data_IF_032400947611
#
_entry.id   IF_032400947611
#
_cell.length_a   1.000
_cell.length_b   1.000
_cell.length_c   1.000
_cell.angle_alpha   90.00
_cell.angle_beta   90.00
_cell.angle_gamma   90.00
#
_symmetry.space_group_name_H-M   'P 1'
#
loop_
_entity.id
_entity.type
_entity.pdbx_description
1 polymer ?
#
# COMPACT_ATOMS: atom_id res chain seq x y z
N UNK A 1 9.90 24.77 -3.03
CA UNK A 1 9.68 23.76 -3.61
C UNK A 1 9.36 22.40 -3.08
N UNK A 2 8.58 21.16 -3.75
CA UNK A 2 7.79 20.70 -3.73
C UNK A 2 8.43 19.22 -3.75
N UNK A 3 9.04 18.44 -2.92
CA UNK A 3 9.77 17.32 -2.28
C UNK A 3 9.43 16.18 -2.07
N UNK A 4 9.72 15.22 -2.29
CA UNK A 4 9.13 13.65 -2.38
C UNK A 4 10.25 12.73 -1.64
N UNK A 5 9.82 11.63 -0.67
CA UNK A 5 11.05 10.63 -0.47
C UNK A 5 10.76 9.58 -1.58
N UNK A 6 12.04 8.85 -2.48
CA UNK A 6 11.59 7.81 -2.87
C UNK A 6 11.91 6.42 -2.93
N UNK A 7 11.16 5.84 -2.68
CA UNK A 7 11.85 4.51 -2.80
C UNK A 7 11.64 3.88 -3.62
N UNK A 8 12.48 2.41 -3.84
CA UNK A 8 12.96 1.84 -5.02
C UNK A 8 13.55 0.75 -4.66
N UNK A 9 13.91 -0.81 -6.03
CA UNK A 9 14.05 -1.91 -5.50
C UNK A 9 15.89 -1.47 -5.73
N UNK A 10 16.47 -2.20 -4.78
CA UNK A 10 17.86 -2.23 -4.90
C UNK A 10 18.05 -3.91 -5.47
N UNK A 11 19.66 -4.24 -5.29
CA UNK A 11 20.01 -5.51 -5.96
C UNK A 11 19.38 -6.79 -5.70
N UNK A 12 18.86 -6.92 -4.52
CA UNK A 12 18.03 -8.29 -4.40
C UNK A 12 16.99 -8.54 -4.62
N UNK A 13 16.16 -7.34 -5.60
CA UNK A 13 15.42 -7.08 -6.28
C UNK A 13 14.98 -6.72 -7.58
N UNK A 14 16.47 -7.30 -8.16
CA UNK A 14 16.89 -7.02 -9.50
C UNK A 14 16.72 -5.43 -10.06
N UNK A 15 16.51 -4.36 -8.83
CA UNK A 15 16.94 -3.25 -8.74
C UNK A 15 18.20 -2.52 -8.71
N UNK A 16 18.28 -1.15 -8.95
CA UNK A 16 19.30 -0.42 -9.13
C UNK A 16 19.50 0.79 -7.60
N UNK A 17 18.43 0.88 -7.06
CA UNK A 17 18.50 1.79 -5.56
C UNK A 17 18.95 1.46 -4.65
N UNK A 18 20.17 2.60 -4.19
CA UNK A 18 20.84 2.46 -3.13
C UNK A 18 20.51 2.64 -1.72
N UNK A 19 18.79 2.77 -2.01
CA UNK A 19 18.45 3.78 -0.36
C UNK A 19 17.00 4.53 -0.67
N UNK A 20 16.52 5.04 0.25
CA UNK A 20 15.49 6.04 0.41
C UNK A 20 16.28 7.34 -0.39
N UNK A 21 15.94 7.82 -1.51
CA UNK A 21 16.42 9.36 -2.34
C UNK A 21 15.30 9.98 -2.30
N UNK A 22 15.60 11.68 -2.88
CA UNK A 22 14.98 12.61 -2.86
C UNK A 22 14.42 12.61 -4.11
N UNK A 23 13.20 13.14 -4.80
CA UNK A 23 12.65 13.59 -5.80
C UNK A 23 11.86 15.28 -5.31
N UNK A 24 12.86 15.93 -6.50
CA UNK A 24 12.77 17.60 -6.07
C UNK A 24 11.95 18.08 -7.40
N UNK A 25 11.02 19.21 -7.53
CA UNK A 25 10.21 19.79 -8.34
C UNK A 25 11.08 20.83 -8.15
N UNK A 26 10.86 21.78 -9.14
CA UNK A 26 11.58 22.87 -9.54
C UNK A 26 10.62 23.85 -8.93
N UNK A 27 10.92 25.48 -8.73
CA UNK A 27 11.18 26.40 -7.56
C UNK A 27 9.58 26.83 -7.87
N UNK A 28 8.92 26.56 -7.15
CA UNK A 28 7.00 27.13 -7.82
C UNK A 28 6.17 26.47 -6.61
N UNK A 29 5.27 27.07 -7.09
CA UNK A 29 3.76 26.28 -5.90
C UNK A 29 3.40 25.08 -6.75
N UNK A 30 3.92 25.14 -7.82
CA UNK A 30 3.12 24.05 -8.63
C UNK A 30 4.61 22.93 -9.21
N UNK A 31 4.73 21.85 -8.95
CA UNK A 31 6.09 21.47 -10.14
C UNK A 31 5.15 21.22 -11.05
N UNK A 32 6.62 21.54 -12.18
CA UNK A 32 6.90 21.65 -13.68
C UNK A 32 7.65 20.69 -14.20
N UNK A 33 8.70 20.57 -13.23
CA UNK A 33 9.81 19.52 -13.57
C UNK A 33 10.02 18.66 -12.55
N UNK A 34 11.01 17.70 -12.15
CA UNK A 34 11.66 16.84 -11.24
C UNK A 34 13.16 16.23 -11.67
N UNK A 35 13.48 15.71 -10.54
CA UNK A 35 14.69 15.94 -10.68
C UNK A 35 15.09 14.75 -9.10
N UNK A 36 15.87 13.69 -9.51
CA UNK A 36 16.05 13.04 -8.81
C UNK A 36 17.93 13.58 -7.81
N UNK A 37 17.32 13.43 -6.79
CA UNK A 37 19.15 14.13 -6.26
C UNK A 37 19.89 13.15 -5.02
N UNK A 38 19.50 12.13 -5.58
CA UNK A 38 20.34 10.80 -4.95
C UNK A 38 19.81 10.40 -3.28
N UNK A 39 19.97 9.29 -2.91
CA UNK A 39 20.01 8.34 -1.65
C UNK A 39 20.28 9.63 -0.59
N UNK A 40 19.63 9.99 0.26
CA UNK A 40 19.81 10.37 1.31
C UNK A 40 19.99 9.63 2.80
N UNK A 41 19.54 7.79 2.65
CA UNK A 41 20.01 7.03 3.37
C UNK A 41 20.15 5.75 2.69
N UNK A 42 21.50 5.20 3.04
CA UNK A 42 21.91 4.04 2.40
C UNK A 42 20.84 2.63 3.07
N UNK A 43 19.80 1.79 2.36
CA UNK A 43 19.15 1.05 2.58
C UNK A 43 18.61 0.21 1.73
N UNK A 44 18.43 -1.63 1.92
CA UNK A 44 18.44 -1.95 0.89
C UNK A 44 16.83 -2.36 0.53
N UNK A 45 16.47 -2.09 -0.93
CA UNK A 45 15.35 -2.57 -1.23
C UNK A 45 14.31 -1.86 -0.50
N UNK A 46 13.99 -0.17 -0.33
CA UNK A 46 12.72 -0.03 0.69
C UNK A 46 11.43 0.32 -0.42
N UNK A 47 11.11 -0.32 -1.00
CA UNK A 47 10.09 -0.81 -1.89
C UNK A 47 8.53 -0.23 -1.65
N UNK A 48 8.76 0.14 -0.19
CA UNK A 48 7.69 0.94 -0.03
C UNK A 48 7.96 1.60 1.39
N UNK A 49 7.20 2.79 1.38
CA UNK A 49 7.52 4.24 2.56
C UNK A 49 6.17 4.79 2.90
N UNK A 50 6.26 4.75 3.96
CA UNK A 50 5.27 5.27 5.01
C UNK A 50 5.24 6.05 5.96
N UNK A 51 4.63 6.96 6.26
CA UNK A 51 4.50 8.10 6.68
C UNK A 51 3.91 7.91 8.32
N UNK A 52 4.61 8.68 9.44
CA UNK A 52 4.36 8.64 10.52
C UNK A 52 3.35 10.35 10.51
N UNK A 53 1.76 10.07 11.21
CA UNK A 53 1.11 11.31 10.80
C UNK A 53 1.30 12.48 11.56
N UNK A 54 2.44 12.39 12.84
CA UNK A 54 2.50 14.13 13.64
C UNK A 54 4.02 13.48 13.81
N UNK A 55 4.89 12.88 13.51
CA UNK A 55 6.05 12.60 14.10
C UNK A 55 7.06 12.86 12.56
N UNK A 56 8.21 13.01 12.76
CA UNK A 56 9.14 13.25 11.75
C UNK A 56 10.16 11.47 11.28
N UNK A 57 9.49 10.75 11.47
CA UNK A 57 9.18 9.28 10.94
C UNK A 57 9.19 9.35 9.96
N UNK A 58 9.79 8.29 8.98
CA UNK A 58 9.46 7.45 7.66
C UNK A 58 9.30 5.92 8.12
N UNK A 59 8.88 5.11 7.67
CA UNK A 59 8.67 3.89 7.81
C UNK A 59 9.07 2.82 6.14
N UNK A 60 9.90 2.16 6.26
CA UNK A 60 10.53 1.59 4.71
C UNK A 60 10.07 0.27 4.81
N UNK A 61 9.47 -0.47 4.06
CA UNK A 61 9.51 -2.23 3.58
C UNK A 61 10.47 -2.54 3.13
N UNK A 62 11.60 -3.01 3.31
CA UNK A 62 12.96 -3.89 2.63
C UNK A 62 12.40 -4.96 2.30
N UNK A 63 12.15 -5.17 1.14
CA UNK A 63 11.30 -6.56 0.32
C UNK A 63 11.86 -7.57 0.45
N UNK A 64 13.12 -7.07 -0.36
CA UNK A 64 14.44 -8.48 -0.33
C UNK A 64 15.00 -8.86 1.07
N UNK A 65 14.80 -8.42 2.22
CA UNK A 65 15.19 -8.55 3.32
C UNK A 65 14.13 -9.14 4.40
N UNK A 66 12.87 -8.84 3.93
CA UNK A 66 11.54 -9.41 4.60
C UNK A 66 11.54 -8.77 6.29
N UNK A 67 12.00 -7.37 6.07
CA UNK A 67 12.37 -6.35 7.42
C UNK A 67 12.09 -4.75 7.37
N UNK A 68 11.01 -4.35 7.87
CA UNK A 68 10.38 -2.80 8.14
C UNK A 68 11.47 -2.31 9.10
N UNK A 69 12.11 -1.25 8.79
CA UNK A 69 12.63 -0.24 9.45
C UNK A 69 12.18 1.27 9.61
N UNK A 70 12.30 1.65 10.40
CA UNK A 70 11.84 3.19 10.94
C UNK A 70 13.63 4.15 10.52
N UNK A 71 13.20 5.14 10.25
CA UNK A 71 14.05 6.41 10.06
C UNK A 71 13.62 7.61 10.49
N UNK A 72 14.15 8.45 11.91
CA UNK A 72 13.99 9.87 11.93
C UNK A 72 14.53 10.63 11.02
N UNK A 73 13.72 11.92 10.72
CA UNK A 73 14.22 13.19 9.73
C UNK A 73 14.70 13.83 10.64
N UNK A 74 16.62 13.86 10.26
CA UNK A 74 17.31 14.41 11.33
C UNK A 74 17.91 16.21 11.09
N UNK A 75 16.78 16.45 9.66
CA UNK A 75 17.32 17.33 8.55
C UNK A 75 16.17 17.72 7.42
N UNK A 76 16.43 18.84 6.64
CA UNK A 76 15.38 19.07 5.53
C UNK A 76 15.70 17.83 4.89
N UNK A 77 16.61 17.47 4.46
CA UNK A 77 16.94 16.15 3.38
C UNK A 77 17.58 14.94 4.05
N UNK A 78 17.24 14.74 4.93
CA UNK A 78 18.51 13.71 5.84
C UNK A 78 17.45 12.37 6.18
N UNK A 79 17.92 11.50 6.83
CA UNK A 79 17.11 9.98 7.17
C UNK A 79 18.46 9.58 8.01
N UNK A 80 18.15 9.66 9.27
CA UNK A 80 18.96 8.80 10.06
C UNK A 80 18.31 7.37 10.31
N UNK A 81 18.26 5.74 10.88
CA UNK A 81 18.10 5.32 10.82
C UNK A 81 17.43 5.29 12.82
N UNK A 82 16.20 4.83 12.41
CA UNK A 82 15.74 4.74 13.67
C UNK A 82 15.36 3.44 14.44
N UNK A 83 16.78 2.58 14.94
CA UNK A 83 16.71 1.46 15.70
C UNK A 83 17.14 0.49 14.52
N UNK A 84 17.07 -1.03 14.38
CA UNK A 84 17.48 -1.59 13.84
C UNK A 84 16.48 -2.20 12.95
N UNK A 85 16.84 -2.85 11.51
CA UNK A 85 15.33 -3.21 10.68
C UNK A 85 14.94 -4.40 11.45
N UNK A 86 13.38 -4.32 11.67
CA UNK A 86 12.62 -5.46 12.34
C UNK A 86 12.76 -6.77 11.50
N UNK A 87 12.81 -7.97 11.46
CA UNK A 87 12.40 -9.15 10.90
C UNK A 87 11.01 -9.19 10.81
N UNK A 88 10.08 -9.03 9.84
CA UNK A 88 8.66 -9.12 9.44
C UNK A 88 8.08 -10.33 8.80
N UNK A 89 8.48 -10.26 7.48
CA UNK A 89 8.35 -11.81 6.56
C UNK A 89 8.39 -11.29 5.44
N UNK A 90 8.43 -12.66 4.53
CA UNK A 90 9.24 -13.04 3.68
C UNK A 90 8.45 -11.80 2.11
N UNK A 91 9.37 -11.41 1.85
CA UNK A 91 8.75 -9.88 0.80
C UNK A 91 7.85 -9.15 1.08
N UNK A 92 7.91 -8.34 2.66
CA UNK A 92 7.18 -7.97 2.91
C UNK A 92 6.70 -6.34 2.21
N UNK A 93 5.78 -5.85 1.52
CA UNK A 93 5.75 -4.97 0.31
C UNK A 93 5.12 -3.44 0.71
N UNK A 94 3.95 -3.56 1.40
CA UNK A 94 3.07 -2.70 2.04
C UNK A 94 3.06 -2.42 3.57
N UNK A 95 3.04 -0.69 4.05
CA UNK A 95 3.21 -0.30 5.24
C UNK A 95 1.73 0.40 5.41
N UNK A 96 0.89 0.33 6.26
CA UNK A 96 -0.02 1.50 6.77
C UNK A 96 0.64 1.57 8.32
N UNK A 97 0.36 2.81 8.55
CA UNK A 97 0.61 3.65 9.97
C UNK A 97 -0.76 3.80 10.21
N UNK A 98 -1.54 4.04 11.13
CA UNK A 98 -2.68 3.95 12.31
C UNK A 98 -2.32 5.67 12.35
N UNK A 99 -3.96 6.25 11.98
CA UNK A 99 -3.87 7.38 12.31
C UNK A 99 -3.38 8.59 13.65
N UNK A 100 -3.57 7.54 14.43
CA UNK A 100 -3.22 8.31 15.93
C UNK A 100 -1.56 8.03 15.86
N UNK A 101 -1.19 7.34 14.95
CA UNK A 101 0.85 7.22 15.25
C UNK A 101 0.85 5.80 15.70
N UNK A 102 0.59 5.02 16.63
CA UNK A 102 0.32 3.92 17.44
C UNK A 102 1.11 2.59 16.90
N UNK A 103 0.29 2.02 15.86
CA UNK A 103 0.48 1.18 15.36
C UNK A 103 0.53 1.50 13.48
N UNK A 104 1.51 -0.07 13.66
CA UNK A 104 1.79 -0.15 11.83
C UNK A 104 1.47 -2.01 11.85
N UNK A 105 0.93 -1.65 10.53
CA UNK A 105 0.74 -2.83 9.59
C UNK A 105 1.59 -3.08 8.43
N UNK A 106 1.91 -4.50 8.56
CA UNK A 106 3.04 -4.49 7.08
C UNK A 106 2.19 -6.20 6.79
N UNK A 107 2.17 -5.87 5.42
CA UNK A 107 1.68 -6.81 4.15
C UNK A 107 2.97 -7.51 3.51
N UNK A 108 3.08 -9.00 4.02
CA UNK A 108 4.16 -10.02 3.45
C UNK A 108 3.56 -10.70 2.54
N UNK A 109 4.31 -10.05 0.71
CA UNK A 109 3.64 -10.94 -0.16
C UNK A 109 4.40 -12.48 -0.24
N UNK A 110 5.39 -12.45 0.26
CA UNK A 110 6.19 -14.01 -0.02
C UNK A 110 5.79 -15.06 0.69
N UNK A 111 5.11 -14.92 1.98
CA UNK A 111 4.67 -15.85 2.78
C UNK A 111 3.06 -15.79 3.13
N UNK A 112 2.40 -14.29 2.81
CA UNK A 112 1.09 -14.33 3.14
C UNK A 112 0.57 -13.58 4.28
N UNK A 113 1.63 -13.20 4.86
CA UNK A 113 1.37 -12.79 6.47
C UNK A 113 1.16 -11.44 6.98
N UNK A 114 0.39 -11.04 7.63
CA UNK A 114 -0.12 -9.65 8.17
C UNK A 114 0.47 -9.38 9.26
N UNK A 115 1.27 -8.44 9.35
CA UNK A 115 2.11 -8.75 10.63
C UNK A 115 1.51 -6.74 11.38
N UNK A 116 1.27 -7.10 13.23
CA UNK A 116 0.99 -5.88 13.33
C UNK A 116 2.00 -5.25 14.25
N UNK A 117 3.02 -3.77 14.12
CA UNK A 117 3.63 -3.36 15.46
C UNK A 117 2.91 -1.92 16.04
N UNK A 118 3.45 -2.58 17.49
CA UNK A 118 3.19 -0.83 18.26
C UNK A 118 4.76 -0.22 18.09
N UNK A 119 3.89 0.92 17.98
CA UNK A 119 4.95 2.25 17.66
C UNK A 119 4.94 3.04 19.18
N UNK A 120 6.32 2.84 19.51
CA UNK A 120 7.07 3.89 20.67
C UNK A 120 6.64 5.15 20.07
N UNK A 121 6.52 5.95 21.79
CA UNK A 121 6.55 7.35 21.65
C UNK A 121 7.29 8.59 20.97
N UNK A 122 8.56 8.27 20.67
CA UNK A 122 9.21 8.68 19.65
C UNK A 122 8.96 8.05 18.36
N UNK A 123 8.25 7.03 17.91
CA UNK A 123 8.36 6.70 16.27
C UNK A 123 8.66 5.53 16.30
N UNK A 124 9.84 4.64 17.24
CA UNK A 124 10.50 3.36 16.72
C UNK A 124 9.66 2.27 16.77
N UNK A 125 9.53 1.11 16.06
CA UNK A 125 9.19 0.29 16.01
C UNK A 125 9.29 -0.57 17.26
N UNK A 126 8.13 -1.39 17.81
CA UNK A 126 8.48 -2.02 19.16
C UNK A 126 8.27 -3.47 18.73
N UNK A 127 9.30 -3.89 18.34
CA UNK A 127 9.05 -5.62 17.84
C UNK A 127 8.05 -6.65 18.85
N UNK A 128 7.61 -7.50 18.79
CA UNK A 128 7.05 -8.35 19.16
C UNK A 128 7.70 -8.62 20.68
N UNK A 129 7.39 -8.66 21.61
CA UNK A 129 7.60 -9.26 22.88
C UNK A 129 7.07 -10.61 22.91
N UNK A 130 7.43 -11.52 22.85
CA UNK A 130 6.68 -12.62 23.32
C UNK A 130 6.06 -12.61 24.38
N UNK A 131 4.69 -12.93 24.88
CA UNK A 131 4.26 -12.63 25.72
C UNK A 131 4.20 -14.17 26.98
N UNK A 132 5.43 -13.94 27.53
CA UNK A 132 5.73 -14.68 28.12
C UNK A 132 4.90 -15.23 29.15
N UNK A 133 3.74 -13.70 29.60
CA UNK A 133 2.54 -14.43 30.71
C UNK A 133 1.23 -15.39 29.93
N UNK A 134 0.97 -15.03 28.23
CA UNK A 134 0.27 -15.72 27.94
C UNK A 134 1.05 -17.27 27.84
N UNK A 135 2.01 -17.51 27.61
CA UNK A 135 2.96 -18.34 26.92
C UNK A 135 2.95 -19.31 28.22
N UNK A 136 3.02 -19.15 29.56
CA UNK A 136 2.83 -19.52 31.32
C UNK A 136 1.70 -19.54 31.60
N UNK A 137 0.24 -18.85 31.23
CA UNK A 137 -0.86 -19.10 31.02
C UNK A 137 -1.13 -20.40 30.60
N UNK A 138 -0.98 -20.18 29.26
CA UNK A 138 -1.21 -21.62 28.13
C UNK A 138 -0.68 -22.41 29.14
N UNK A 139 0.67 -22.99 28.99
CA UNK A 139 1.32 -23.66 29.85
C UNK A 139 0.50 -24.44 31.09
N UNK A 140 0.33 -23.38 31.82
CA UNK A 140 -0.33 -23.27 33.40
C UNK A 140 -1.66 -23.97 33.32
N UNK A 141 -2.68 -23.65 32.81
CA UNK A 141 -3.90 -23.85 33.01
C UNK A 141 -4.90 -24.32 31.70
N UNK A 142 -4.14 -24.40 30.39
CA UNK A 142 -5.21 -24.50 29.28
C UNK A 142 -5.92 -23.07 29.01
N UNK A 143 -5.58 -22.90 27.63
CA UNK A 143 -6.35 -21.48 27.43
C UNK A 143 -8.01 -21.47 27.68
N UNK A 144 -7.66 -19.71 28.12
CA UNK A 144 -9.31 -19.53 28.81
C UNK A 144 -10.36 -19.56 26.96
N UNK A 145 -11.88 -19.51 27.53
CA UNK A 145 -12.79 -18.95 26.68
C UNK A 145 -12.56 -20.02 25.23
N UNK A 146 -12.87 -21.55 25.01
CA UNK A 146 -13.11 -22.06 23.86
C UNK A 146 -13.29 -21.13 22.45
N UNK A 147 -14.25 -19.96 22.87
CA UNK A 147 -14.96 -19.42 22.29
C UNK A 147 -14.22 -18.21 21.24
N UNK A 148 -13.43 -17.72 22.32
CA UNK A 148 -12.77 -16.84 22.31
C UNK A 148 -11.87 -17.27 20.80
N UNK A 149 -11.72 -16.15 19.82
CA UNK A 149 -10.60 -16.52 18.84
C UNK A 149 -9.35 -15.59 18.79
N UNK A 150 -8.52 -16.99 18.74
CA UNK A 150 -6.96 -16.46 19.28
C UNK A 150 -6.51 -15.41 18.59
N UNK A 151 -6.34 -13.95 19.31
CA UNK A 151 -5.82 -12.80 18.69
C UNK A 151 -4.19 -13.46 18.81
N UNK A 152 -3.62 -12.92 17.30
CA UNK A 152 -2.17 -13.09 16.76
C UNK A 152 -1.17 -12.12 17.47
N UNK A 153 -0.32 -12.92 18.18
CA UNK A 153 0.43 -11.53 18.85
C UNK A 153 1.14 -10.67 18.28
N UNK A 154 1.39 -9.99 18.84
CA UNK A 154 2.22 -8.72 17.56
C UNK A 154 3.50 -9.29 17.22
N UNK A 155 3.82 -8.78 16.38
CA UNK A 155 4.92 -9.30 15.39
C UNK A 155 4.71 -10.66 15.06
N UNK A 156 4.01 -11.29 15.16
CA UNK A 156 3.29 -13.03 14.80
C UNK A 156 2.29 -12.26 13.69
N UNK A 157 2.57 -12.57 12.01
CA UNK A 157 1.57 -12.69 11.32
C UNK A 157 0.75 -13.90 10.60
N UNK A 158 -0.38 -13.93 10.23
CA UNK A 158 -1.39 -15.22 9.91
C UNK A 158 -1.36 -14.86 8.41
N UNK A 159 -1.32 -15.98 7.54
CA UNK A 159 -1.54 -15.99 6.22
C UNK A 159 -3.00 -16.47 6.24
N UNK A 160 -3.36 -15.81 5.01
CA UNK A 160 -5.09 -16.49 4.85
C UNK A 160 -4.68 -18.37 4.78
N UNK A 161 -6.35 -18.36 4.89
CA UNK A 161 -6.41 -20.05 4.16
C UNK A 161 -7.17 -19.76 2.58
N UNK A 162 -6.80 -20.53 2.07
CA UNK A 162 -7.62 -20.92 0.41
C UNK A 162 -9.01 -21.29 0.60
N UNK A 163 -10.06 -19.80 0.44
CA UNK A 163 -11.49 -20.13 0.69
C UNK A 163 -12.12 -21.20 -0.52
N UNK A 164 -11.40 -21.50 -1.34
CA UNK A 164 -11.72 -22.06 -2.50
C UNK A 164 -11.05 -23.53 -2.29
N UNK A 165 -10.52 -23.84 -1.29
CA UNK A 165 -9.85 -25.68 -1.23
C UNK A 165 -9.11 -25.94 -2.30
N UNK A 166 -8.70 -24.71 -3.40
CA UNK A 166 -7.79 -25.55 -4.61
C UNK A 166 -6.13 -25.73 -4.25
N UNK A 167 -5.73 -26.83 -4.43
CA UNK A 167 -4.34 -27.23 -4.36
C UNK A 167 -3.46 -26.36 -5.34
N UNK A 168 -2.25 -25.70 -4.92
CA UNK A 168 -1.33 -24.95 -5.69
C UNK A 168 -1.22 -23.87 -5.84
N UNK A 169 -2.14 -23.05 -4.74
CA UNK A 169 -2.06 -21.44 -4.97
C UNK A 169 -1.51 -20.87 -3.31
N UNK A 170 -1.16 -19.85 -3.09
CA UNK A 170 0.29 -19.11 -2.07
C UNK A 170 -1.07 -18.17 -1.62
N UNK A 171 -1.66 -17.68 -0.42
CA UNK A 171 -1.43 -16.76 0.11
C UNK A 171 -0.39 -15.42 0.05
N UNK A 172 -0.98 -14.65 -0.28
CA UNK A 172 -0.13 -13.33 -0.74
C UNK A 172 -0.67 -11.68 -0.70
N UNK A 173 -0.26 -11.46 0.95
CA UNK A 173 -0.89 -10.40 1.66
C UNK A 173 -0.03 -9.43 0.65
N UNK A 174 -0.90 -7.83 0.24
CA UNK A 174 -0.04 -7.40 -0.62
C UNK A 174 -0.54 -5.69 -0.03
N UNK A 175 -1.79 -5.30 0.73
CA UNK A 175 -2.17 -3.86 0.96
C UNK A 175 -2.80 -3.95 2.33
N UNK A 176 -2.55 -2.60 3.20
CA UNK A 176 -3.34 -2.69 4.87
C UNK A 176 -3.53 -0.83 4.80
N UNK A 177 -5.13 -1.01 5.24
CA UNK A 177 -5.64 0.23 5.45
C UNK A 177 -6.45 0.50 6.87
N UNK A 178 -6.01 1.44 7.39
CA UNK A 178 -7.16 1.57 8.67
C UNK A 178 -8.39 2.46 8.26
N UNK A 179 -9.66 1.42 8.56
CA UNK A 179 -10.98 2.15 8.52
C UNK A 179 -11.43 3.22 9.59
N UNK A 180 -12.34 4.11 9.10
CA UNK A 180 -12.69 5.26 10.21
C UNK A 180 -13.57 4.42 12.00
N UNK A 181 -13.85 3.42 11.42
CA UNK A 181 -14.36 2.11 12.59
C UNK A 181 -13.73 1.69 13.67
N UNK A 182 -12.48 1.84 13.32
CA UNK A 182 -10.70 1.23 13.68
C UNK A 182 -10.98 -0.52 13.59
N UNK A 183 -11.01 -0.85 12.85
CA UNK A 183 -10.64 -1.95 12.15
C UNK A 183 -9.28 -1.63 11.13
N UNK A 184 -8.80 -2.49 10.72
CA UNK A 184 -7.89 -2.69 9.47
C UNK A 184 -8.17 -3.50 8.25
N UNK A 185 -8.50 -3.35 7.55
CA UNK A 185 -9.04 -4.27 6.04
C UNK A 185 -6.99 -4.45 5.26
N UNK A 186 -6.82 -5.49 5.21
CA UNK A 186 -6.10 -5.99 3.94
C UNK A 186 -6.33 -7.09 3.11
N UNK A 187 -5.60 -7.05 1.59
CA UNK A 187 -5.76 -7.64 0.96
C UNK A 187 -4.86 -8.86 0.67
N UNK A 188 -5.34 -9.70 0.62
CA UNK A 188 -4.82 -11.40 -0.07
C UNK A 188 -5.26 -11.79 -1.42
N UNK A 189 -3.87 -11.01 -2.18
CA UNK A 189 -3.82 -11.49 -4.11
C UNK A 189 -4.05 -12.96 -4.15
N UNK A 190 -3.01 -13.62 -3.07
CA UNK A 190 -3.27 -14.67 -3.86
C UNK A 190 -4.66 -15.85 -3.31
N UNK A 191 -5.70 -15.16 -2.50
CA UNK A 191 -6.56 -16.21 -2.63
C UNK A 191 -8.25 -15.37 -2.60
N UNK A 192 -7.73 -13.86 -3.53
CA UNK A 192 -8.56 -13.22 -3.63
C UNK A 192 -9.69 -12.57 -2.41
N UNK A 193 -8.73 -12.52 -1.09
CA UNK A 193 -9.76 -11.86 -0.33
C UNK A 193 -9.75 -10.62 0.20
N UNK A 194 -10.40 -9.74 0.54
CA UNK A 194 -10.47 -8.92 1.69
C UNK A 194 -10.54 -8.93 3.27
N UNK A 195 -10.16 -8.86 3.96
CA UNK A 195 -9.71 -9.49 5.29
C UNK A 195 -10.16 -7.93 6.52
N UNK A 196 -10.78 -8.12 7.45
CA UNK A 196 -10.87 -7.27 8.23
C UNK A 196 -10.32 -7.42 9.70
N UNK A 197 -9.43 -7.37 10.37
CA UNK A 197 -9.42 -7.40 11.66
C UNK A 197 -9.82 -6.14 12.62
N UNK A 198 -9.50 -6.58 14.04
CA UNK A 198 -9.79 -5.81 14.84
C UNK A 198 -8.82 -5.65 15.37
N UNK A 199 -8.18 -4.41 16.10
CA UNK A 199 -7.05 -4.54 16.79
C UNK A 199 -7.37 -4.54 18.68
N UNK A 200 -6.61 -6.17 19.11
CA UNK A 200 -6.89 -6.19 19.81
C UNK A 200 -5.76 -7.07 20.91
N UNK A 201 -5.41 -5.32 21.90
CA UNK A 201 -4.41 -5.69 22.68
C UNK A 201 -3.11 -5.75 21.92
N UNK A 202 -1.81 -6.37 22.32
CA UNK A 202 -1.06 -6.47 20.74
C UNK A 202 -0.89 -6.80 19.45
N UNK A 203 -2.51 -7.41 19.16
CA UNK A 203 -2.63 -8.53 18.31
C UNK A 203 -3.60 -8.06 17.27
N UNK A 204 -3.61 -8.62 16.44
CA UNK A 204 -4.71 -8.79 15.17
C UNK A 204 -5.86 -9.92 15.59
N UNK A 205 -7.06 -9.41 15.64
CA UNK A 205 -7.91 -10.89 15.39
C UNK A 205 -8.94 -10.74 14.41
N UNK A 206 -9.19 -11.75 13.44
CA UNK A 206 -9.96 -11.78 11.89
C UNK A 206 -11.18 -11.56 12.41
N UNK A 207 -11.72 -10.15 12.13
CA UNK A 207 -13.37 -10.09 12.17
C UNK A 207 -14.39 -10.69 11.42
N UNK A 208 -13.97 -10.69 9.69
CA UNK A 208 -14.60 -11.05 8.62
C UNK A 208 -13.93 -11.49 7.24
N UNK A 209 -13.90 -12.24 6.72
CA UNK A 209 -13.26 -12.32 5.13
C UNK A 209 -14.13 -11.90 4.30
N UNK A 210 -13.90 -11.24 3.25
CA UNK A 210 -14.60 -10.88 1.89
C UNK A 210 -14.42 -11.71 0.80
N UNK A 211 -14.47 -12.79 0.18
CA UNK A 211 -14.46 -13.37 -0.79
C UNK A 211 -14.59 -12.97 -2.22
N UNK A 212 -13.61 -12.29 -3.02
CA UNK A 212 -13.77 -11.55 -4.24
C UNK A 212 -13.43 -12.85 -5.37
N UNK A 213 -14.28 -13.03 -6.98
CA UNK A 213 -14.22 -13.86 -7.58
C UNK A 213 -13.07 -14.35 -7.41
N UNK A 214 -13.13 -15.50 -7.69
CA UNK A 214 -11.76 -16.59 -8.09
C UNK A 214 -10.86 -16.07 -9.43
N UNK A 215 -9.48 -15.51 -8.65
CA UNK A 215 -8.59 -15.43 -10.26
C UNK A 215 -9.09 -13.97 -10.17
N UNK A 216 -9.76 -13.11 -9.35
CA UNK A 216 -9.23 -11.37 -8.99
C UNK A 216 -8.03 -10.86 -9.04
N UNK A 217 -7.17 -11.50 -8.04
CA UNK A 217 -5.76 -11.00 -7.43
C UNK A 217 -6.13 -9.65 -6.41
N UNK A 218 -6.98 -9.17 -5.73
CA UNK A 218 -7.43 -7.93 -5.00
C UNK A 218 -5.69 -7.26 -4.34
N UNK A 219 -5.08 -5.95 -4.52
CA UNK A 219 -4.09 -5.87 -4.49
C UNK A 219 -3.89 -4.52 -3.89
N UNK A 220 -4.21 -3.50 -4.41
CA UNK A 220 -4.20 -2.05 -3.66
C UNK A 220 -5.58 -1.57 -3.05
N UNK A 221 -5.97 -0.83 -2.20
CA UNK A 221 -7.06 -0.08 -2.07
C UNK A 221 -7.24 1.32 -1.67
N UNK A 222 -8.32 2.00 -1.65
CA UNK A 222 -8.53 3.24 -0.94
C UNK A 222 -9.98 2.92 -0.32
N UNK A 223 -9.86 3.52 0.98
CA UNK A 223 -10.84 3.97 1.77
C UNK A 223 -11.29 5.38 1.74
N UNK A 224 -12.45 5.30 0.94
CA UNK A 224 -12.95 6.48 0.48
C UNK A 224 -13.88 7.39 1.10
N UNK A 225 -13.73 8.93 1.50
CA UNK A 225 -14.35 9.57 2.26
C UNK A 225 -16.36 9.13 2.57
N UNK A 226 -16.75 8.58 1.55
CA UNK A 226 -18.15 8.04 2.06
C UNK A 226 -17.81 6.86 2.70
N UNK A 227 -17.42 6.53 3.04
CA UNK A 227 -17.53 4.86 3.98
C UNK A 227 -16.85 3.67 3.47
N UNK A 228 -17.08 3.92 1.49
CA UNK A 228 -16.75 2.85 0.83
C UNK A 228 -15.22 2.26 0.66
N UNK A 229 -15.13 1.00 0.64
CA UNK A 229 -13.61 0.67 -0.04
C UNK A 229 -13.90 0.58 -1.24
N UNK A 230 -12.52 1.45 -2.44
CA UNK A 230 -12.10 0.46 -3.56
C UNK A 230 -11.04 -0.36 -3.31
N UNK A 231 -11.26 -1.44 -4.23
CA UNK A 231 -10.35 -2.34 -4.34
C UNK A 231 -9.81 -2.95 -5.86
N UNK A 232 -8.61 -2.40 -5.83
CA UNK A 232 -8.36 -2.71 -7.38
C UNK A 232 -7.19 -3.97 -7.70
N UNK A 233 -7.94 -5.23 -8.53
CA UNK A 233 -7.55 -6.19 -8.29
C UNK A 233 -6.63 -6.83 -9.78
N UNK A 234 -5.04 -7.08 -9.30
CA UNK A 234 -4.12 -6.97 -10.42
C UNK A 234 -4.53 -8.25 -11.40
N UNK A 235 -5.01 -9.23 -11.25
CA UNK A 235 -5.18 -10.27 -12.19
C UNK A 235 -6.60 -10.03 -12.79
N UNK A 236 -7.20 -9.92 -12.31
CA UNK A 236 -9.11 -8.93 -13.65
C UNK A 236 -9.09 -8.15 -14.09
N UNK A 237 -8.38 -6.95 -13.92
CA UNK A 237 -8.02 -6.09 -14.21
C UNK A 237 -9.53 -4.85 -14.11
N UNK A 238 -10.02 -5.34 -12.51
CA UNK A 238 -11.01 -4.58 -11.87
C UNK A 238 -10.94 -3.89 -10.39
N UNK A 239 -11.88 -2.81 -10.15
CA UNK A 239 -11.65 -1.91 -9.26
C UNK A 239 -13.06 -2.79 -8.46
N UNK A 240 -13.01 -3.51 -7.48
CA UNK A 240 -14.36 -3.62 -6.42
C UNK A 240 -14.84 -2.86 -5.49
N UNK A 241 -15.76 -2.50 -5.65
CA UNK A 241 -16.39 -1.55 -4.15
C UNK A 241 -17.04 -2.25 -3.04
N UNK A 242 -16.48 -2.25 -1.85
CA UNK A 242 -16.99 -2.35 -0.55
C UNK A 242 -17.91 -1.52 0.09
N UNK A 243 -18.87 -2.37 0.98
CA UNK A 243 -19.49 -1.09 1.98
C UNK A 243 -19.55 -2.22 3.25
N UNK A 244 -19.53 -1.35 4.45
CA UNK A 244 -20.79 -1.67 5.48
C UNK A 244 -21.43 -1.27 5.36
N UNK A 245 -22.60 -3.05 5.84
CA UNK A 245 -24.18 -2.78 6.06
C UNK A 245 -24.21 -2.08 7.76
N UNK A 246 -25.57 -1.94 8.15
CA UNK A 246 -25.61 -1.85 9.61
C UNK A 246 -24.99 -2.32 10.69
N UNK A 247 -24.87 -3.62 10.43
CA UNK A 247 -24.41 -4.34 12.01
C UNK A 247 -23.03 -4.72 11.67
N UNK A 248 -22.35 -3.45 10.80
CA UNK A 248 -20.82 -3.39 10.28
C UNK A 248 -20.11 -4.93 9.46
N UNK A 249 -20.94 -5.71 8.62
CA UNK A 249 -20.31 -6.45 7.83
C UNK A 249 -20.03 -6.03 6.70
N UNK A 250 -19.29 -5.93 5.81
CA UNK A 250 -18.79 -5.91 4.78
C UNK A 250 -19.32 -6.68 3.87
N UNK A 251 -19.72 -6.81 2.61
CA UNK A 251 -19.80 -6.79 1.01
C UNK A 251 -19.55 -6.11 0.39
N UNK A 252 -19.09 -7.11 -1.07
CA UNK A 252 -19.14 -6.09 -2.19
C UNK A 252 -20.45 -5.71 -2.96
N UNK A 253 -20.28 -3.97 -2.88
CA UNK A 253 -21.93 -3.59 -3.32
C UNK A 253 -21.17 -3.37 -5.05
N UNK A 254 -20.27 -2.93 -5.83
CA UNK A 254 -20.29 -2.58 -7.14
C UNK A 254 -18.93 -3.52 -7.67
N UNK A 255 -18.61 -3.95 -8.94
CA UNK A 255 -17.11 -3.92 -9.56
C UNK A 255 -17.21 -3.23 -10.45
N UNK A 256 -16.46 -2.37 -11.66
CA UNK A 256 -16.39 -1.96 -12.53
C UNK A 256 -14.64 -2.57 -12.97
N UNK A 257 -14.87 -2.46 -14.82
CA UNK A 257 -13.36 -2.40 -14.94
C UNK A 257 -12.52 -1.11 -14.79
N UNK A 258 -10.80 -1.33 -14.60
CA UNK A 258 -10.28 -0.48 -14.40
C UNK A 258 -10.10 0.62 -16.08
N UNK A 259 -10.01 -0.14 -16.94
CA UNK A 259 -10.58 0.51 -18.54
C UNK A 259 -10.93 -0.53 -19.13
N UNK A 260 -12.05 0.36 -20.38
CA UNK A 260 -13.08 -0.75 -21.38
C UNK A 260 -12.24 -1.42 -22.18
N UNK A 261 -10.89 -1.10 -22.09
CA UNK A 261 -9.58 -1.87 -23.16
C UNK A 261 -8.37 -2.62 -22.69
N UNK A 262 -8.94 -2.55 -21.05
CA UNK A 262 -7.94 -3.10 -20.16
C UNK A 262 -7.87 -5.01 -20.82
N UNK A 263 -6.80 -5.54 -20.32
CA UNK A 263 -6.45 -6.77 -21.10
C UNK A 263 -5.89 -8.30 -20.26
N UNK A 264 -6.74 -9.27 -20.05
CA UNK A 264 -6.49 -9.92 -18.69
C UNK A 264 -5.55 -10.31 -19.12
N UNK A 265 -4.42 -10.84 -18.46
CA UNK A 265 -3.00 -11.55 -18.40
C UNK A 265 -1.81 -10.93 -19.55
N UNK A 266 -2.19 -9.59 -19.46
CA UNK A 266 -1.13 -8.61 -20.16
C UNK A 266 -1.18 -7.18 -19.75
N UNK A 267 -2.18 -6.64 -18.84
CA UNK A 267 -2.51 -5.96 -17.98
C UNK A 267 -2.61 -5.89 -16.23
N UNK A 268 -2.04 -5.40 -15.95
CA UNK A 268 -1.72 -5.86 -14.39
C UNK A 268 -2.06 -4.28 -13.54
N UNK A 269 -3.19 -4.24 -13.38
CA UNK A 269 -3.41 -2.86 -12.26
C UNK A 269 -1.75 -2.94 -10.66
N UNK A 270 -2.27 -1.70 -10.72
CA UNK A 270 -0.87 -1.69 -9.52
C UNK A 270 -1.50 -0.01 -8.47
N UNK A 271 -1.13 0.38 -8.23
CA UNK A 271 -1.69 1.71 -7.00
C UNK A 271 -3.27 2.23 -7.45
N UNK A 272 -3.68 2.12 -6.35
CA UNK A 272 -5.31 2.53 -6.60
C UNK A 272 -5.03 4.08 -5.93
N UNK A 273 -5.25 5.40 -5.97
CA UNK A 273 -5.12 6.64 -5.99
C UNK A 273 -6.21 7.20 -6.03
N UNK A 274 -6.39 8.56 -4.93
CA UNK A 274 -7.91 8.78 -5.17
C UNK A 274 -7.78 10.60 -5.80
N UNK A 275 -8.15 11.14 -6.07
CA UNK A 275 -8.36 12.66 -6.07
C UNK A 275 -8.53 13.66 -5.06
N UNK A 276 -8.24 14.79 -4.46
CA UNK A 276 -8.51 15.37 -2.67
C UNK A 276 -9.35 15.26 -2.73
N UNK A 277 -10.98 15.61 -3.91
CA UNK A 277 -12.10 16.19 -3.19
C UNK A 277 -12.91 14.23 -3.52
N UNK A 278 -12.17 13.09 -4.32
CA UNK A 278 -12.70 12.30 -4.12
C UNK A 278 -13.72 11.71 -5.52
N UNK A 279 -13.85 12.61 -6.13
CA UNK A 279 -14.84 12.62 -7.16
C UNK A 279 -13.69 11.08 -8.35
N UNK A 280 -12.65 11.25 -8.48
CA UNK A 280 -12.05 9.83 -9.10
C UNK A 280 -11.06 8.99 -8.35
N UNK A 281 -11.16 8.12 -8.94
CA UNK A 281 -9.67 7.65 -8.55
C UNK A 281 -8.87 7.45 -10.03
N UNK A 282 -7.38 6.89 -9.64
CA UNK A 282 -6.57 6.25 -10.84
C UNK A 282 -5.55 5.17 -10.58
N UNK A 283 -5.84 4.27 -11.55
CA UNK A 283 -4.85 3.10 -11.19
C UNK A 283 -4.35 3.28 -12.38
N UNK A 284 -2.73 2.43 -12.18
CA UNK A 284 -2.14 2.26 -13.16
C UNK A 284 -1.92 1.24 -13.68
N UNK A 285 -1.60 0.46 -15.06
CA UNK A 285 -1.74 -0.55 -15.58
C UNK A 285 -0.18 -1.05 -16.37
N UNK A 286 0.27 -1.84 -15.64
CA UNK A 286 1.63 -2.66 -15.60
C UNK A 286 0.98 -3.70 -17.08
N UNK A 287 2.08 -3.57 -17.81
CA UNK A 287 2.05 -4.40 -19.30
C UNK A 287 1.57 -3.65 -20.12
N UNK A 288 0.76 -2.36 -20.53
CA UNK A 288 0.08 -1.44 -22.04
C UNK A 288 0.87 0.14 -21.03
N UNK A 289 1.32 0.16 -20.01
CA UNK A 289 1.60 0.66 -19.28
C UNK A 289 0.93 2.68 -19.46
N UNK A 290 0.02 2.19 -18.86
CA UNK A 290 -0.89 3.24 -18.66
C UNK A 290 -1.33 3.63 -17.87
N UNK A 291 -2.45 4.61 -17.34
CA UNK A 291 -2.95 5.27 -16.38
C UNK A 291 -4.84 5.47 -16.51
N UNK A 292 -5.40 4.39 -15.94
CA UNK A 292 -6.81 4.67 -15.88
C UNK A 292 -7.33 5.50 -15.23
N UNK A 293 -8.43 6.56 -15.44
CA UNK A 293 -8.84 7.39 -14.64
C UNK A 293 -10.70 6.61 -14.50
N UNK A 294 -10.75 6.28 -13.24
CA UNK A 294 -12.36 6.67 -12.87
C UNK A 294 -13.14 7.16 -11.99
N UNK A 295 -14.49 7.77 -12.99
CA UNK A 295 -15.21 8.33 -11.69
C UNK A 295 -15.93 8.15 -10.87
N UNK A 296 -15.85 8.60 -9.52
CA UNK A 296 -16.85 7.88 -8.58
C UNK A 296 -18.46 8.47 -8.84
N UNK A 297 -19.37 7.71 -8.40
CA UNK A 297 -20.47 8.14 -9.06
C UNK A 297 -21.54 7.88 -7.93
N UNK A 298 -23.04 7.67 -7.97
CA UNK A 298 -23.61 7.66 -6.59
C UNK A 298 -23.84 8.67 -5.51
N UNK A 299 -23.02 7.80 -4.31
CA UNK A 299 -22.51 8.57 -3.43
C UNK A 299 -21.41 7.96 -2.82
N UNK A 300 -21.07 6.98 -3.64
CA UNK A 300 -19.72 6.61 -4.09
C UNK A 300 -19.70 4.64 -4.44
N UNK A 301 -20.74 4.39 -4.51
CA UNK A 301 -20.75 2.74 -4.76
C UNK A 301 -20.73 2.57 -5.93
N UNK A 302 -20.43 3.42 -7.18
CA UNK A 302 -20.24 3.04 -9.01
C UNK A 302 -19.21 3.97 -9.15
N UNK A 303 -18.58 3.04 -9.96
CA UNK A 303 -17.33 3.74 -10.65
C UNK A 303 -17.39 3.52 -12.27
N UNK A 304 -16.87 4.40 -12.87
CA UNK A 304 -17.30 4.76 -14.28
C UNK A 304 -15.93 5.03 -15.09
N UNK A 305 -15.29 4.54 -15.59
CA UNK A 305 -13.74 4.11 -16.30
C UNK A 305 -14.11 5.55 -17.43
N UNK A 306 -13.62 6.77 -17.11
CA UNK A 306 -13.63 8.17 -18.21
C UNK A 306 -12.42 8.18 -18.47
N UNK A 307 -10.91 8.11 -18.81
CA UNK A 307 -9.97 8.07 -19.25
C UNK A 307 -8.81 6.89 -19.20
N UNK A 308 -8.20 6.90 -20.01
CA UNK A 308 -6.51 5.79 -20.11
C UNK A 308 -6.06 6.56 -20.74
N UNK A 309 -4.34 6.83 -20.30
CA UNK A 309 -3.41 7.77 -21.19
C UNK A 309 -2.33 6.92 -20.89
N UNK A 310 -1.24 7.17 -21.71
CA UNK A 310 -0.30 7.09 -21.59
C UNK A 310 0.97 7.57 -19.98
N UNK A 311 1.43 6.25 -19.50
CA UNK A 311 2.02 6.69 -18.28
C UNK A 311 3.27 7.25 -18.69
N UNK A 312 4.18 7.46 -19.58
CA UNK A 312 5.17 7.56 -19.80
C UNK A 312 6.79 6.75 -19.19
N UNK A 313 6.24 5.49 -19.20
CA UNK A 313 7.44 4.86 -18.57
C UNK A 313 6.64 3.56 -18.36
N UNK A 314 8.10 2.88 -18.15
CA UNK A 314 7.64 1.27 -18.27
C UNK A 314 7.44 0.24 -16.76
N UNK A 315 6.76 -0.27 -16.82
CA UNK A 315 6.06 -0.84 -15.57
C UNK A 315 5.91 0.06 -14.60
N UNK A 316 4.87 1.21 -14.77
CA UNK A 316 4.20 1.73 -13.83
C UNK A 316 4.05 1.44 -12.41
N UNK A 317 4.40 1.25 -11.66
CA UNK A 317 4.40 -0.06 -10.04
C UNK A 317 3.83 1.28 -8.64
N UNK A 318 4.06 2.56 -9.02
CA UNK A 318 3.08 3.04 -8.18
C UNK A 318 2.91 4.35 -8.78
N UNK A 319 1.60 5.51 -8.36
CA UNK A 319 1.78 7.23 -8.21
C UNK A 319 0.83 7.62 -7.24
N UNK A 320 1.45 8.98 -7.71
CA UNK A 320 0.94 9.70 -6.47
C UNK A 320 0.34 11.11 -6.96
N UNK A 321 -1.45 11.25 -6.71
CA UNK A 321 -1.82 12.11 -6.91
C UNK A 321 -1.78 13.25 -6.19
N UNK A 322 -0.98 14.91 -6.44
CA UNK A 322 -0.27 15.51 -5.97
C UNK A 322 -0.75 17.16 -6.74
N UNK A 323 -1.32 17.85 -5.86
CA UNK A 323 -1.53 19.09 -6.60
C UNK A 323 -1.73 19.50 -7.95
N UNK A 324 -2.85 19.08 -8.12
CA UNK A 324 -3.52 18.94 -10.36
C UNK A 324 -2.18 17.96 -10.91
N UNK A 325 -1.17 17.18 -10.43
CA UNK A 325 -0.12 16.79 -10.85
C UNK A 325 -0.49 14.65 -10.83
N UNK A 326 0.05 13.90 -11.45
CA UNK A 326 0.08 12.94 -11.40
C UNK A 326 1.86 12.30 -11.58
N UNK A 327 2.71 11.68 -10.08
CA UNK A 327 4.03 11.69 -10.57
C UNK A 327 3.30 9.91 -10.87
N UNK A 328 4.06 9.11 -11.76
CA UNK A 328 4.21 7.61 -11.82
C UNK A 328 5.55 7.43 -12.08
N UNK A 329 5.93 6.08 -10.55
CA UNK A 329 7.15 5.63 -10.70
C UNK A 329 6.99 4.34 -11.88
N UNK A 330 7.90 4.54 -12.77
CA UNK A 330 8.12 3.25 -13.80
C UNK A 330 9.41 2.82 -13.42
N UNK A 331 8.96 1.54 -12.21
CA UNK A 331 10.45 0.21 -11.87
C UNK A 331 11.28 -0.08 -12.90
N UNK A 332 10.24 -0.89 -14.28
CA UNK A 332 11.77 -0.91 -15.23
C UNK A 332 12.50 -0.32 -16.06
N UNK A 333 12.05 1.09 -16.09
CA UNK A 333 12.11 2.14 -16.78
C UNK A 333 13.44 3.11 -16.19
N UNK A 334 13.75 2.88 -14.39
CA UNK A 334 14.40 4.03 -14.17
C UNK A 334 13.93 5.31 -14.19
N UNK A 335 12.67 5.40 -14.35
CA UNK A 335 11.74 6.66 -14.34
C UNK A 335 10.39 7.02 -13.58
N UNK A 336 10.43 8.11 -13.17
CA UNK A 336 9.50 9.28 -12.78
C UNK A 336 9.06 10.29 -13.65
N UNK A 337 7.86 9.88 -14.51
CA UNK A 337 6.92 11.08 -14.79
C UNK A 337 5.97 12.04 -13.67
N UNK A 338 5.92 13.05 -14.45
CA UNK A 338 5.36 14.04 -14.07
C UNK A 338 3.60 14.14 -15.06
N UNK A 339 2.82 13.92 -14.90
CA UNK A 339 1.35 14.42 -15.83
C UNK A 339 1.06 15.65 -15.24
N UNK A 340 0.61 16.46 -16.11
CA UNK A 340 -0.70 17.33 -15.67
C UNK A 340 -2.03 16.40 -15.50
N UNK A 341 -2.88 16.63 -14.55
CA UNK A 341 -4.11 16.27 -14.49
C UNK A 341 -5.44 17.47 -14.48
N UNK A 342 -6.32 17.49 -15.71
CA UNK A 342 -7.58 17.99 -15.59
C UNK A 342 -8.16 17.75 -14.40
N UNK A 343 -8.25 18.13 -13.47
CA UNK A 343 -9.06 18.02 -12.26
C UNK A 343 -10.40 18.04 -12.45
N UNK A 344 -11.38 18.58 -13.40
CA UNK A 344 -12.48 18.89 -13.88
C UNK A 344 -13.05 17.88 -14.41
N UNK A 345 -12.02 17.07 -15.60
CA UNK A 345 -12.89 15.90 -15.79
C UNK A 345 -12.20 14.36 -15.05
N UNK A 346 -11.05 14.55 -14.33
CA UNK A 346 -10.15 13.32 -14.07
C UNK A 346 -8.91 13.08 -14.87
N UNK A 347 -9.15 13.65 -16.08
CA UNK A 347 -8.27 12.80 -17.00
C UNK A 347 -6.69 13.35 -16.72
N UNK A 348 -5.75 12.21 -16.79
CA UNK A 348 -4.32 12.64 -16.84
C UNK A 348 -4.13 13.06 -18.25
N UNK A 349 -3.52 13.51 -18.61
CA UNK A 349 -3.11 14.95 -19.64
C UNK A 349 -1.55 14.01 -20.29
N UNK A 350 -0.88 15.10 -21.33
CA UNK A 350 0.04 14.43 -21.74
C UNK A 350 1.39 14.60 -20.42
N UNK A 351 2.58 14.02 -20.72
CA UNK A 351 3.24 13.85 -20.03
C UNK A 351 4.29 15.30 -20.18
N UNK A 352 4.54 15.69 -19.06
CA UNK A 352 5.06 16.91 -19.01
C UNK A 352 6.72 17.39 -18.91
N UNK A 353 6.85 16.01 -17.91
CA UNK A 353 8.55 15.95 -18.13
C UNK A 353 9.06 14.41 -17.12
N UNK A 354 9.88 14.36 -17.26
CA UNK A 354 10.94 12.87 -17.26
C UNK A 354 11.99 13.21 -16.28
N UNK A 355 11.85 12.69 -15.13
CA UNK A 355 13.12 12.39 -14.11
C UNK A 355 13.88 11.07 -14.16
N UNK A 356 15.33 10.80 -14.22
CA UNK A 356 15.70 9.80 -14.53
C UNK A 356 15.95 9.36 -12.67
N UNK A 357 15.28 8.06 -12.21
CA UNK A 357 15.44 7.73 -10.75
C UNK A 357 15.77 6.37 -10.75
N UNK A 358 16.70 5.86 -9.96
CA UNK A 358 16.86 4.02 -9.68
C UNK A 358 15.68 3.03 -9.70
N UNK A 359 15.06 2.38 -10.40
CA UNK A 359 14.32 1.31 -9.95
C UNK A 359 12.82 1.54 -9.18
N UNK A 360 12.35 2.98 -8.79
CA UNK A 360 11.65 3.53 -8.82
C UNK A 360 9.93 3.07 -8.04
N UNK A 361 9.61 2.70 -7.03
CA UNK A 361 8.23 2.18 -6.28
C UNK A 361 7.84 2.87 -5.92
N UNK A 362 7.66 3.33 -4.77
CA UNK A 362 7.09 4.29 -3.77
C UNK A 362 7.48 5.97 -3.66
N UNK A 363 6.46 6.84 -3.98
CA UNK A 363 6.39 8.34 -4.08
C UNK A 363 5.54 8.57 -2.47
N UNK A 364 6.83 9.39 -1.71
CA UNK A 364 6.12 9.09 -0.19
C UNK A 364 6.23 10.80 -0.50
N UNK A 365 5.35 12.21 -0.28
CA UNK A 365 5.28 13.50 -0.24
C UNK A 365 6.14 13.64 1.40
N UNK A 366 7.26 14.76 1.16
CA UNK A 366 7.57 15.04 2.28
C UNK A 366 6.74 16.21 2.75
N UNK A 367 6.36 15.86 4.29
CA UNK A 367 5.96 16.77 4.90
C UNK A 367 6.60 18.44 5.61
#
# INVERSE_FOLDING_TARGET
MTRFWLGGYGPAMEGSAEGIGVLAGDEGREATTLAYRGPVTQTPSPSWLAAHPSLDVVYAALEGDAAVQAFARTGELALTPLGDPVPTGDGVCHLAVSPNGQTLVASCYGDGRVVRFALAADGRLVPAKEDAAAALRAALFGDGDPDAAPATPAGDGIAAVDPYGAAGRASHAHAAAFLPDGRVATTDLGFDLVRFWRLQGPGLVLDQEVVLPRGTGPRHMVVHPSGHLHVVTEYSCEVFTLAAAADGTWDVVSSAPASPIAQIGVDFPAELARSKDGQFLYTALRGSNTIAALRVRGSGEALEPVALADSGVDWPRHHLVYQGKLLVAGQRSDTVTLLDLDERTGAPLGVRHEAQAPAPTSILPLR
#
